data_IF_369770895142
#
_entry.id   IF_369770895142
#
_cell.length_a   1.000
_cell.length_b   1.000
_cell.length_c   1.000
_cell.angle_alpha   90.00
_cell.angle_beta   90.00
_cell.angle_gamma   90.00
#
_symmetry.space_group_name_H-M   'P 1'
#
loop_
_entity.id
_entity.type
_entity.pdbx_description
1 polymer ?
#
# COMPACT_ATOMS: atom_id res chain seq x y z
N UNK A 1 -52.69 46.54 37.52
CA UNK A 1 -51.63 47.17 36.65
C UNK A 1 -50.89 45.91 35.60
N UNK A 2 -51.44 45.47 34.36
CA UNK A 2 -52.15 46.25 33.27
C UNK A 2 -51.95 45.51 32.24
N UNK A 3 -52.34 44.64 31.39
CA UNK A 3 -52.60 44.04 29.94
C UNK A 3 -51.20 43.91 29.23
N UNK A 4 -50.98 43.13 28.62
CA UNK A 4 -51.21 41.62 27.95
C UNK A 4 -51.16 42.16 26.34
N UNK A 5 -50.14 41.45 25.36
CA UNK A 5 -50.48 41.11 23.75
C UNK A 5 -49.50 41.98 22.97
N UNK A 6 -49.32 41.71 21.70
CA UNK A 6 -49.54 40.59 21.16
C UNK A 6 -49.23 41.14 19.55
N UNK A 7 -49.28 40.28 18.31
CA UNK A 7 -49.21 40.64 17.06
C UNK A 7 -48.73 41.87 16.01
N UNK A 8 -47.57 41.15 15.65
CA UNK A 8 -47.37 41.46 14.15
C UNK A 8 -48.30 42.92 12.75
N UNK A 9 -46.99 43.07 12.33
CA UNK A 9 -47.18 43.92 10.76
C UNK A 9 -47.77 44.99 10.33
N UNK A 10 -47.00 45.86 9.61
CA UNK A 10 -46.89 46.17 8.09
C UNK A 10 -45.89 47.70 7.84
N UNK A 11 -45.13 47.86 7.13
CA UNK A 11 -45.14 47.63 5.55
C UNK A 11 -44.66 48.76 4.92
N UNK A 12 -43.35 48.44 4.14
CA UNK A 12 -43.14 49.48 2.69
C UNK A 12 -41.74 49.58 2.89
N UNK A 13 -41.32 49.17 1.63
CA UNK A 13 -41.24 48.79 0.28
C UNK A 13 -40.43 48.71 -0.57
N UNK A 14 -40.15 47.52 -1.30
CA UNK A 14 -39.96 46.68 -2.58
C UNK A 14 -40.07 45.61 -3.30
N UNK A 15 -41.57 45.00 -3.59
CA UNK A 15 -41.85 44.25 -4.08
C UNK A 15 -40.99 43.66 -5.36
N UNK A 16 -40.94 42.17 -4.75
CA UNK A 16 -42.11 40.91 -5.39
C UNK A 16 -42.77 41.24 -6.80
N UNK A 17 -42.84 39.92 -7.92
CA UNK A 17 -43.59 39.65 -8.24
C UNK A 17 -42.88 38.47 -9.34
N UNK A 18 -43.07 37.54 -9.83
CA UNK A 18 -43.98 36.74 -9.04
C UNK A 18 -43.74 35.03 -10.08
N UNK A 19 -43.64 34.12 -8.98
CA UNK A 19 -44.37 32.71 -9.47
C UNK A 19 -45.77 32.84 -10.14
N UNK A 20 -45.47 32.08 -11.52
CA UNK A 20 -46.61 32.08 -12.22
C UNK A 20 -47.11 30.63 -13.70
N UNK A 21 -47.15 30.18 -13.43
CA UNK A 21 -47.73 29.05 -14.13
C UNK A 21 -47.84 29.80 -15.74
N UNK A 22 -47.15 28.20 -16.58
CA UNK A 22 -47.97 27.95 -18.32
C UNK A 22 -48.11 28.57 -19.39
N UNK A 23 -47.47 28.51 -20.28
CA UNK A 23 -47.43 27.59 -21.45
C UNK A 23 -46.96 28.66 -22.90
N UNK A 24 -45.63 27.68 -23.34
CA UNK A 24 -45.64 27.83 -24.60
C UNK A 24 -45.21 28.38 -25.94
N UNK A 25 -44.21 28.34 -26.62
CA UNK A 25 -43.68 28.28 -27.95
C UNK A 25 -42.59 29.23 -28.24
N UNK A 26 -41.51 28.99 -28.51
CA UNK A 26 -41.17 29.38 -29.73
C UNK A 26 -39.39 30.22 -29.48
N UNK A 27 -38.42 30.34 -30.34
CA UNK A 27 -38.17 29.36 -31.52
C UNK A 27 -36.74 29.98 -31.83
N UNK A 28 -35.59 29.08 -31.99
CA UNK A 28 -34.68 29.29 -32.77
C UNK A 28 -33.12 30.37 -32.43
N UNK A 29 -32.25 29.48 -32.93
CA UNK A 29 -30.91 29.78 -33.31
C UNK A 29 -29.43 29.29 -32.11
N UNK A 30 -28.84 29.35 -32.76
CA UNK A 30 -28.18 28.65 -33.74
C UNK A 30 -26.33 28.37 -33.41
N UNK A 31 -26.01 27.65 -33.55
CA UNK A 31 -24.20 27.78 -32.83
C UNK A 31 -23.94 26.83 -33.99
N UNK A 32 -22.93 27.40 -34.63
CA UNK A 32 -21.28 27.47 -35.98
C UNK A 32 -20.52 26.20 -35.90
N UNK A 33 -20.63 25.43 -36.71
CA UNK A 33 -19.10 24.75 -36.43
C UNK A 33 -17.90 25.20 -36.84
N UNK A 34 -16.63 24.49 -36.31
CA UNK A 34 -15.63 23.91 -37.34
C UNK A 34 -14.63 23.14 -36.56
N UNK A 35 -14.03 21.70 -37.11
CA UNK A 35 -13.39 21.28 -38.30
C UNK A 35 -14.11 20.48 -38.43
N UNK A 36 -13.42 19.76 -39.78
CA UNK A 36 -13.70 18.60 -40.63
C UNK A 36 -12.78 18.22 -41.33
N UNK A 37 -12.54 16.95 -40.90
CA UNK A 37 -11.61 15.91 -41.78
C UNK A 37 -10.51 14.75 -41.28
N UNK A 38 -10.79 13.40 -41.00
CA UNK A 38 -11.60 12.56 -41.99
C UNK A 38 -11.22 10.84 -42.08
N UNK A 39 -11.84 10.29 -41.58
CA UNK A 39 -11.78 8.70 -41.61
C UNK A 39 -13.67 7.92 -41.24
N UNK A 40 -13.86 7.35 -42.35
CA UNK A 40 -14.78 7.10 -42.64
C UNK A 40 -15.02 5.53 -41.58
N UNK A 41 -16.46 5.37 -40.66
CA UNK A 41 -17.20 3.89 -41.03
C UNK A 41 -18.38 4.32 -40.67
N UNK A 42 -19.71 4.77 -41.37
CA UNK A 42 -21.29 4.82 -40.92
C UNK A 42 -21.77 3.48 -40.30
N UNK A 43 -22.58 4.20 -39.23
CA UNK A 43 -24.27 2.77 -39.34
C UNK A 43 -25.03 3.74 -39.11
N UNK A 44 -26.09 3.89 -39.86
CA UNK A 44 -27.29 4.31 -40.86
C UNK A 44 -28.57 4.48 -39.52
N UNK A 45 -28.99 5.46 -38.67
CA UNK A 45 -30.23 5.48 -38.13
C UNK A 45 -31.24 4.37 -38.07
N UNK A 46 -32.44 3.70 -37.26
CA UNK A 46 -32.63 4.61 -35.80
C UNK A 46 -34.50 4.03 -35.76
N UNK A 47 -34.98 4.25 -35.11
CA UNK A 47 -36.68 4.05 -34.25
C UNK A 47 -36.83 2.81 -33.82
N UNK A 48 -37.57 2.90 -32.44
CA UNK A 48 -38.52 2.53 -31.83
C UNK A 48 -39.88 3.21 -32.49
N UNK A 49 -41.21 2.09 -32.68
CA UNK A 49 -42.10 2.04 -31.85
C UNK A 49 -43.32 1.77 -32.46
N UNK A 50 -43.87 0.91 -31.42
CA UNK A 50 -44.99 0.49 -31.33
C UNK A 50 -46.24 -0.73 -31.80
N UNK A 51 -46.51 -1.89 -31.56
CA UNK A 51 -47.66 -2.43 -31.54
C UNK A 51 -48.76 -3.43 -32.66
N UNK A 52 -49.45 -4.20 -32.19
CA UNK A 52 -50.05 -5.63 -32.33
C UNK A 52 -49.34 -7.05 -32.39
N UNK A 53 -49.78 -7.47 -30.99
CA UNK A 53 -50.95 -8.29 -30.49
C UNK A 53 -51.24 -9.94 -30.68
N UNK A 54 -51.53 -10.42 -29.79
CA UNK A 54 -52.26 -11.59 -29.43
C UNK A 54 -51.45 -13.11 -29.42
N UNK A 55 -51.44 -14.12 -28.21
CA UNK A 55 -51.80 -14.99 -28.54
C UNK A 55 -51.32 -15.36 -27.06
N UNK A 56 -52.44 -15.97 -26.36
CA UNK A 56 -52.37 -16.59 -25.18
C UNK A 56 -51.51 -18.09 -24.83
N UNK A 57 -51.37 -18.12 -23.81
CA UNK A 57 -51.61 -19.65 -22.93
C UNK A 57 -51.06 -19.99 -21.42
N UNK A 58 -51.95 -19.54 -20.76
CA UNK A 58 -51.96 -20.51 -19.06
C UNK A 58 -50.88 -21.24 -18.11
N UNK A 59 -50.35 -20.83 -17.57
CA UNK A 59 -50.10 -21.50 -16.21
C UNK A 59 -49.70 -21.19 -14.97
N UNK A 60 -50.62 -21.31 -13.84
CA UNK A 60 -51.02 -20.98 -12.86
C UNK A 60 -50.62 -21.52 -11.62
N UNK A 61 -49.78 -21.30 -11.27
CA UNK A 61 -49.27 -21.97 -10.15
C UNK A 61 -50.00 -21.36 -7.97
N UNK A 62 -50.44 -22.25 -7.79
CA UNK A 62 -51.25 -21.29 -7.00
C UNK A 62 -50.42 -21.88 -5.58
N UNK A 63 -50.20 -21.45 -4.48
CA UNK A 63 -50.03 -21.17 -3.43
C UNK A 63 -50.07 -22.51 -2.30
N UNK A 64 -49.66 -22.95 -1.34
CA UNK A 64 -49.84 -23.22 -0.04
C UNK A 64 -49.14 -23.02 0.90
N UNK A 65 -49.29 -22.33 1.78
CA UNK A 65 -48.73 -22.52 3.22
C UNK A 65 -49.59 -23.25 4.38
N UNK A 66 -48.39 -23.94 5.11
CA UNK A 66 -48.83 -24.55 6.71
C UNK A 66 -48.11 -24.88 7.73
N UNK A 67 -48.10 -23.79 8.86
CA UNK A 67 -47.73 -23.36 10.51
C UNK A 67 -48.13 -24.63 11.13
N UNK A 68 -47.17 -25.07 12.15
CA UNK A 68 -47.80 -26.46 13.03
C UNK A 68 -46.59 -25.60 14.01
N UNK A 69 -47.18 -25.59 15.62
CA UNK A 69 -46.24 -25.24 16.88
C UNK A 69 -46.30 -27.01 17.56
N UNK A 70 -45.75 -26.62 18.63
CA UNK A 70 -45.45 -27.53 19.55
C UNK A 70 -44.18 -28.07 20.05
N UNK A 71 -43.19 -28.30 20.90
CA UNK A 71 -43.49 -28.29 22.06
C UNK A 71 -43.07 -29.58 23.12
N UNK A 72 -42.30 -30.13 23.84
CA UNK A 72 -41.67 -29.70 24.90
C UNK A 72 -40.51 -30.37 25.46
N UNK A 73 -39.25 -30.04 26.25
CA UNK A 73 -38.39 -31.13 27.13
C UNK A 73 -38.15 -32.20 26.72
N UNK A 74 -37.11 -32.81 27.57
CA UNK A 74 -35.62 -32.35 28.53
C UNK A 74 -34.77 -33.40 28.31
N UNK A 75 -33.32 -33.21 28.64
CA UNK A 75 -32.80 -34.29 29.31
C UNK A 75 -31.88 -35.45 28.35
N UNK A 76 -30.29 -35.07 28.38
CA UNK A 76 -29.37 -35.84 27.97
C UNK A 76 -28.07 -35.72 28.16
N UNK A 77 -26.56 -35.71 28.40
CA UNK A 77 -25.68 -35.84 28.53
C UNK A 77 -24.99 -36.23 26.85
N UNK A 78 -23.83 -35.01 27.11
CA UNK A 78 -22.38 -35.86 27.28
C UNK A 78 -21.74 -36.18 25.93
N UNK A 79 -21.55 -35.66 25.03
CA UNK A 79 -20.34 -36.00 23.46
C UNK A 79 -19.44 -35.28 23.67
N UNK A 80 -18.51 -35.64 24.05
CA UNK A 80 -16.65 -35.03 24.42
C UNK A 80 -16.49 -34.71 22.82
N UNK A 81 -16.50 -33.85 21.92
CA UNK A 81 -15.79 -34.21 20.39
C UNK A 81 -14.34 -33.97 20.54
N UNK A 82 -13.94 -35.06 20.40
CA UNK A 82 -12.05 -35.43 19.78
C UNK A 82 -11.30 -34.10 19.44
N UNK A 83 -9.94 -33.25 19.96
CA UNK A 83 -9.46 -32.72 18.99
C UNK A 83 -8.63 -33.57 18.14
N UNK A 84 -8.25 -32.78 17.03
CA UNK A 84 -7.42 -33.63 15.66
C UNK A 84 -5.75 -33.02 16.31
N UNK A 85 -5.19 -34.60 16.82
CA UNK A 85 -3.95 -34.78 17.08
C UNK A 85 -3.10 -33.73 15.85
N UNK A 86 -2.08 -32.99 16.78
CA UNK A 86 -0.99 -32.69 15.87
C UNK A 86 -0.28 -33.80 15.32
N UNK A 87 0.05 -34.06 14.09
CA UNK A 87 1.22 -35.27 13.71
C UNK A 87 1.93 -34.52 12.79
N UNK A 88 3.19 -34.62 13.02
CA UNK A 88 4.22 -34.34 12.53
C UNK A 88 4.76 -34.90 11.10
N UNK A 89 4.68 -34.77 10.08
CA UNK A 89 4.55 -35.20 9.01
C UNK A 89 5.78 -34.58 8.39
N UNK A 90 7.05 -35.23 8.67
CA UNK A 90 8.08 -34.59 7.64
C UNK A 90 8.19 -35.05 6.54
N UNK A 91 7.76 -33.97 5.86
CA UNK A 91 7.91 -33.85 4.13
C UNK A 91 9.22 -33.72 3.63
N UNK A 92 10.38 -34.68 3.44
CA UNK A 92 10.85 -33.87 2.72
C UNK A 92 11.06 -34.15 1.02
N UNK A 93 11.38 -33.07 0.65
CA UNK A 93 11.34 -32.60 -0.69
C UNK A 93 12.77 -32.35 -1.01
N UNK A 94 12.93 -32.62 -1.97
CA UNK A 94 14.00 -33.23 -3.14
C UNK A 94 14.69 -32.34 -3.85
N UNK A 95 15.31 -30.95 -3.25
CA UNK A 95 15.97 -29.86 -4.23
C UNK A 95 16.81 -30.89 -5.23
N UNK A 96 16.18 -30.54 -6.71
CA UNK A 96 16.78 -30.92 -7.32
C UNK A 96 17.49 -29.42 -8.05
N UNK A 97 18.86 -29.34 -7.93
CA UNK A 97 19.76 -28.17 -8.33
C UNK A 97 19.82 -28.03 -10.41
N UNK A 98 18.89 -27.00 -10.25
CA UNK A 98 18.85 -26.74 -11.82
C UNK A 98 20.70 -25.63 -11.72
N UNK A 99 21.78 -25.92 -12.24
CA UNK A 99 22.68 -25.45 -12.27
C UNK A 99 22.24 -24.46 -13.94
N UNK A 100 21.82 -22.88 -13.35
CA UNK A 100 21.89 -22.14 -15.01
C UNK A 100 23.25 -21.40 -14.79
N UNK A 101 24.06 -22.05 -16.11
CA UNK A 101 25.09 -21.52 -16.26
C UNK A 101 24.48 -19.77 -17.06
N UNK A 102 24.87 -19.06 -16.43
CA UNK A 102 25.66 -17.53 -16.92
C UNK A 102 27.10 -17.53 -17.61
N UNK A 103 25.79 -17.42 -19.03
CA UNK A 103 26.90 -17.30 -20.09
C UNK A 103 27.61 -15.60 -19.76
N UNK A 104 29.06 -15.42 -19.63
CA UNK A 104 29.66 -14.43 -19.34
C UNK A 104 29.98 -14.03 -21.44
N UNK A 105 29.33 -12.82 -21.79
CA UNK A 105 30.04 -11.98 -22.70
C UNK A 105 30.54 -10.70 -22.39
N UNK A 106 31.66 -10.04 -23.30
CA UNK A 106 32.50 -9.45 -23.19
C UNK A 106 32.23 -7.85 -23.08
N UNK A 107 31.83 -7.24 -22.23
CA UNK A 107 31.77 -5.78 -22.36
C UNK A 107 33.08 -4.84 -22.59
N UNK A 108 33.29 -4.19 -23.95
CA UNK A 108 33.74 -3.56 -24.70
C UNK A 108 32.89 -2.35 -25.13
N UNK A 109 33.34 -1.44 -24.12
CA UNK A 109 32.84 -0.02 -24.55
C UNK A 109 32.42 0.57 -23.78
N UNK A 110 33.36 2.19 -23.13
CA UNK A 110 33.17 2.85 -21.72
C UNK A 110 31.93 3.19 -21.17
N UNK A 111 32.79 3.06 -20.08
CA UNK A 111 31.22 3.47 -18.57
C UNK A 111 31.07 4.18 -18.68
N UNK A 112 31.19 5.44 -18.79
CA UNK A 112 31.03 6.67 -18.68
C UNK A 112 29.60 7.63 -19.05
N UNK A 113 28.48 7.58 -19.75
CA UNK A 113 27.67 8.30 -20.72
C UNK A 113 26.13 7.69 -20.46
N UNK A 114 25.78 6.75 -19.10
CA UNK A 114 24.53 6.51 -19.09
C UNK A 114 24.23 6.16 -17.78
N UNK A 115 24.08 7.23 -16.70
CA UNK A 115 23.67 6.48 -15.33
C UNK A 115 22.36 7.36 -14.93
N UNK A 116 21.45 6.86 -15.35
CA UNK A 116 20.24 7.48 -14.66
C UNK A 116 20.03 7.95 -13.02
N UNK A 117 20.03 8.85 -12.16
CA UNK A 117 19.65 9.17 -11.17
C UNK A 117 19.66 8.18 -9.91
N UNK A 118 20.12 6.96 -9.84
CA UNK A 118 19.70 5.78 -9.01
C UNK A 118 20.57 5.12 -8.86
N UNK A 119 22.13 5.73 -9.37
CA UNK A 119 23.34 5.50 -8.35
C UNK A 119 23.52 6.27 -7.60
N UNK A 120 22.82 7.54 -7.25
CA UNK A 120 23.07 8.59 -6.61
C UNK A 120 22.48 8.27 -5.43
N UNK A 121 21.56 7.15 -4.88
CA UNK A 121 20.70 6.85 -4.01
C UNK A 121 21.85 5.75 -3.05
N UNK A 122 22.55 5.20 -3.89
CA UNK A 122 23.11 3.76 -3.11
C UNK A 122 24.43 4.64 -2.43
N UNK A 123 25.02 3.93 -1.21
CA UNK A 123 25.70 4.37 -0.25
C UNK A 123 27.07 4.11 -1.09
N UNK A 124 28.38 5.33 -1.07
CA UNK A 124 29.49 4.90 -2.06
C UNK A 124 29.89 3.98 -1.65
N UNK A 125 30.87 3.02 -2.71
CA UNK A 125 31.61 1.99 -1.84
C UNK A 125 32.72 2.08 -1.09
N UNK A 126 33.43 3.04 -1.15
CA UNK A 126 34.33 3.19 -0.29
C UNK A 126 33.86 3.40 1.57
N UNK A 127 32.49 3.99 1.30
CA UNK A 127 31.86 4.32 2.47
C UNK A 127 30.57 2.86 3.14
N UNK A 128 30.48 1.93 2.03
CA UNK A 128 30.08 0.94 3.16
C UNK A 128 30.54 -0.19 3.35
N UNK A 129 29.85 -0.67 4.28
CA UNK A 129 29.81 -1.72 5.53
C UNK A 129 29.32 -2.30 5.31
N UNK A 130 29.89 -3.81 4.66
CA UNK A 130 29.22 -4.95 4.46
C UNK A 130 28.79 -6.02 5.94
N UNK A 131 27.32 -5.80 6.17
CA UNK A 131 26.82 -6.77 7.26
C UNK A 131 25.96 -7.97 7.55
N UNK A 132 26.47 -8.97 7.98
CA UNK A 132 25.86 -10.64 7.34
C UNK A 132 23.88 -10.22 8.07
N UNK A 133 23.78 -10.85 6.71
CA UNK A 133 21.95 -10.84 7.35
C UNK A 133 21.60 -11.39 9.13
N UNK A 134 22.46 -12.39 9.36
CA UNK A 134 22.61 -13.18 10.48
C UNK A 134 22.99 -12.21 11.51
N UNK A 135 24.20 -11.48 11.22
CA UNK A 135 24.49 -10.26 12.32
C UNK A 135 23.29 -8.97 12.47
N UNK A 136 23.04 -8.74 10.98
CA UNK A 136 22.27 -7.97 11.16
C UNK A 136 20.57 -8.60 11.82
N UNK A 137 20.46 -9.41 11.85
CA UNK A 137 18.96 -9.76 12.35
C UNK A 137 19.44 -9.82 13.91
N UNK A 138 20.24 -10.49 14.46
CA UNK A 138 20.32 -10.55 15.72
C UNK A 138 21.10 -9.36 16.45
N UNK A 139 21.59 -8.43 15.75
CA UNK A 139 21.30 -6.95 16.42
C UNK A 139 20.12 -6.21 16.53
N UNK A 140 19.38 -6.35 15.89
CA UNK A 140 17.91 -5.44 15.27
C UNK A 140 17.30 -6.42 16.40
N UNK A 141 17.50 -7.46 16.48
CA UNK A 141 16.26 -8.05 17.48
C UNK A 141 16.63 -7.47 18.92
N UNK A 142 18.30 -7.82 19.37
CA UNK A 142 18.40 -7.46 20.55
C UNK A 142 18.53 -6.07 20.90
N UNK A 143 17.82 -5.16 19.77
CA UNK A 143 17.88 -3.58 20.40
C UNK A 143 16.65 -3.58 20.50
N UNK A 144 15.35 -4.12 19.52
CA UNK A 144 14.03 -3.76 20.34
C UNK A 144 13.93 -4.77 21.11
N UNK A 145 14.23 -5.76 22.00
CA UNK A 145 14.44 -6.70 23.72
C UNK A 145 14.79 -5.68 24.08
N UNK A 146 15.88 -4.74 24.04
CA UNK A 146 16.36 -3.80 24.96
C UNK A 146 14.97 -2.73 24.94
N UNK A 147 14.50 -2.50 23.74
CA UNK A 147 13.30 -1.53 24.09
C UNK A 147 11.68 -1.75 24.90
N UNK A 148 11.98 -3.17 25.29
CA UNK A 148 11.26 -3.54 25.93
C UNK A 148 9.63 -4.43 25.13
N UNK A 149 9.94 -4.77 23.93
CA UNK A 149 9.51 -5.51 22.88
C UNK A 149 9.47 -7.25 23.15
N UNK A 150 8.40 -7.47 23.37
CA UNK A 150 8.50 -9.03 23.41
C UNK A 150 9.34 -9.73 22.67
N UNK A 151 9.75 -10.88 22.49
CA UNK A 151 10.89 -11.94 21.67
C UNK A 151 10.03 -11.42 20.62
N UNK A 152 9.15 -12.43 20.70
CA UNK A 152 8.03 -12.74 19.40
C UNK A 152 7.85 -11.54 18.46
N UNK A 153 7.83 -10.36 19.34
CA UNK A 153 6.84 -9.20 18.07
C UNK A 153 8.88 -8.76 18.10
N UNK A 154 9.57 -8.91 18.80
CA UNK A 154 10.84 -8.06 18.03
C UNK A 154 11.88 -8.94 17.03
N UNK A 155 11.19 -10.16 16.96
CA UNK A 155 11.47 -11.19 15.69
C UNK A 155 11.04 -10.77 14.76
N UNK A 156 9.65 -10.49 14.87
CA UNK A 156 8.49 -10.13 13.54
C UNK A 156 9.19 -8.51 13.41
N UNK A 157 9.18 -8.06 14.13
CA UNK A 157 9.95 -6.41 13.51
C UNK A 157 10.94 -6.15 12.94
N UNK A 158 12.16 -7.21 13.35
CA UNK A 158 13.38 -7.46 13.08
C UNK A 158 13.32 -8.35 11.20
N UNK A 159 12.52 -8.62 11.01
CA UNK A 159 12.12 -9.79 10.24
C UNK A 159 11.95 -8.34 8.99
N UNK A 160 10.53 -7.24 9.57
CA UNK A 160 9.81 -6.57 8.31
C UNK A 160 11.32 -5.62 8.25
N UNK A 161 12.04 -5.63 8.93
CA UNK A 161 13.03 -4.30 8.64
C UNK A 161 14.58 -4.91 7.98
N UNK A 162 14.97 -6.19 8.04
CA UNK A 162 15.39 -6.71 7.41
C UNK A 162 14.91 -7.30 5.99
N UNK A 163 14.25 -7.63 6.01
CA UNK A 163 13.38 -7.86 4.65
C UNK A 163 13.04 -6.74 3.76
N UNK A 164 13.39 -5.21 3.88
CA UNK A 164 13.61 -4.33 3.53
C UNK A 164 14.65 -4.33 3.52
N UNK A 165 15.74 -4.24 3.98
CA UNK A 165 17.24 -3.99 3.64
C UNK A 165 17.72 -4.76 2.52
N UNK A 166 17.00 -6.47 2.88
CA UNK A 166 17.83 -7.12 1.55
C UNK A 166 17.28 -6.82 0.27
N UNK A 167 15.96 -6.50 0.43
CA UNK A 167 15.52 -6.14 -1.54
C UNK A 167 15.72 -4.33 -1.58
N UNK A 168 17.06 -4.11 -0.99
CA UNK A 168 17.26 -2.67 -1.19
C UNK A 168 16.52 -1.30 -1.13
N UNK A 169 15.26 -1.48 -0.48
CA UNK A 169 14.17 -1.12 0.33
C UNK A 169 14.85 0.13 1.25
N UNK A 170 16.23 0.60 1.44
CA UNK A 170 16.74 0.76 2.76
C UNK A 170 16.23 2.38 3.61
N UNK A 171 15.46 2.91 2.74
CA UNK A 171 14.38 4.22 3.27
C UNK A 171 13.40 3.59 4.41
N UNK A 172 13.24 2.00 4.69
CA UNK A 172 12.95 1.67 5.29
C UNK A 172 12.97 0.31 6.00
N UNK A 173 14.71 0.24 6.00
CA UNK A 173 15.14 -0.44 6.58
C UNK A 173 15.98 0.00 7.77
N UNK A 174 17.20 -0.71 8.40
CA UNK A 174 17.93 -0.32 9.74
C UNK A 174 18.76 1.28 9.29
N UNK A 175 18.92 1.30 8.28
CA UNK A 175 19.93 2.94 8.09
C UNK A 175 18.91 3.91 8.39
N UNK A 176 17.70 3.82 7.90
CA UNK A 176 16.57 5.20 8.10
C UNK A 176 15.63 5.38 9.18
N UNK A 177 15.04 3.93 9.87
CA UNK A 177 13.67 3.99 10.74
C UNK A 177 14.61 3.59 11.84
N UNK A 178 15.17 2.41 12.18
CA UNK A 178 15.54 1.93 13.36
C UNK A 178 15.90 2.93 14.76
N UNK A 179 16.87 3.84 13.88
CA UNK A 179 16.62 5.39 14.95
C UNK A 179 15.79 5.83 15.60
N UNK A 180 14.94 5.90 15.11
CA UNK A 180 13.61 6.75 14.92
C UNK A 180 12.25 6.07 15.70
N UNK A 181 12.63 4.64 15.44
CA UNK A 181 11.57 3.59 16.48
C UNK A 181 12.51 3.92 17.94
N UNK A 182 13.82 3.83 17.71
CA UNK A 182 14.25 3.70 19.48
C UNK A 182 13.89 5.00 20.17
N UNK A 183 14.16 6.35 18.86
CA UNK A 183 13.66 7.13 19.59
C UNK A 183 12.18 7.54 20.10
N UNK A 184 11.64 6.55 19.15
CA UNK A 184 10.26 6.35 19.64
C UNK A 184 9.62 5.61 20.93
N UNK A 185 10.14 4.53 21.07
CA UNK A 185 10.06 3.74 22.34
C UNK A 185 10.78 4.64 23.61
N UNK A 186 11.67 5.27 23.61
CA UNK A 186 12.73 6.09 24.69
C UNK A 186 11.38 7.06 24.87
N UNK A 187 10.84 7.76 24.10
CA UNK A 187 9.55 9.25 24.21
C UNK A 187 8.47 8.63 24.51
N UNK A 188 7.96 7.35 24.78
CA UNK A 188 6.90 6.45 25.38
C UNK A 188 5.92 7.25 24.15
N UNK A 189 6.08 7.10 22.88
CA UNK A 189 5.01 6.92 21.71
C UNK A 189 4.65 6.04 20.99
N UNK A 190 5.24 4.96 21.49
CA UNK A 190 4.94 3.86 20.87
C UNK A 190 5.35 2.58 21.62
N UNK A 191 3.94 1.77 22.03
CA UNK A 191 4.02 0.78 22.51
C UNK A 191 4.58 -0.31 22.62
N UNK A 192 5.75 -0.87 23.51
CA UNK A 192 6.45 -2.25 23.36
C UNK A 192 5.06 -3.54 23.60
N UNK A 193 4.49 -3.72 24.29
CA UNK A 193 3.57 -4.33 24.37
C UNK A 193 2.33 -4.17 24.47
N UNK A 194 1.78 -3.97 23.15
CA UNK A 194 0.70 -3.60 23.16
C UNK A 194 -0.36 -4.12 23.10
N UNK A 195 -2.09 -4.04 23.71
CA UNK A 195 -3.01 -5.23 24.07
C UNK A 195 -3.52 -4.91 23.15
N UNK A 196 -3.41 -5.45 21.90
CA UNK A 196 -3.84 -5.35 20.42
C UNK A 196 -5.28 -6.42 20.61
N UNK A 197 -6.27 -5.99 19.97
CA UNK A 197 -7.94 -6.30 20.15
C UNK A 197 -8.55 -6.14 18.55
N UNK A 198 -9.10 -7.20 18.27
CA UNK A 198 -10.19 -7.42 17.69
C UNK A 198 -11.69 -6.34 18.08
N UNK A 199 -11.44 -5.51 17.07
CA UNK A 199 -12.62 -4.63 17.86
C UNK A 199 -14.28 -5.01 16.76
N UNK A 200 -13.94 -5.43 15.58
CA UNK A 200 -14.87 -5.96 14.54
C UNK A 200 -14.31 -7.39 13.82
N UNK A 201 -15.12 -7.97 13.29
CA UNK A 201 -15.09 -9.57 12.93
C UNK A 201 -16.15 -9.93 12.58
N UNK A 202 -15.99 -10.85 11.07
CA UNK A 202 -17.22 -11.33 10.48
C UNK A 202 -15.85 -12.79 9.73
N UNK A 203 -16.60 -13.45 9.34
CA UNK A 203 -15.93 -14.64 8.15
C UNK A 203 -14.87 -14.35 7.54
N UNK A 204 -14.57 -13.13 6.47
CA UNK A 204 -13.82 -12.82 5.88
C UNK A 204 -13.25 -11.40 6.28
N UNK A 205 -13.71 -10.94 7.22
CA UNK A 205 -12.90 -9.53 7.15
C UNK A 205 -12.74 -9.48 8.96
N UNK A 206 -11.70 -8.15 9.08
CA UNK A 206 -11.80 -7.86 11.06
C UNK A 206 -11.06 -6.63 11.08
N UNK A 207 -11.00 -5.95 12.44
CA UNK A 207 -10.68 -4.78 12.42
C UNK A 207 -10.02 -4.82 13.50
N UNK A 208 -8.65 -4.42 13.79
CA UNK A 208 -7.34 -4.28 14.97
C UNK A 208 -7.24 -2.99 15.37
N UNK A 209 -7.60 -2.93 16.59
CA UNK A 209 -6.50 -1.39 17.53
C UNK A 209 -5.45 -2.37 17.85
N UNK A 210 -4.49 -1.37 17.67
CA UNK A 210 -3.03 -2.10 17.58
C UNK A 210 -2.80 -1.05 18.68
N UNK A 211 -3.21 -0.21 19.61
CA UNK A 211 -2.57 0.29 21.61
C UNK A 211 -1.49 1.06 21.02
N UNK A 212 -0.99 1.81 20.01
CA UNK A 212 -0.10 2.46 19.95
C UNK A 212 1.01 1.42 19.27
N UNK A 213 1.18 0.50 18.85
CA UNK A 213 1.88 -0.66 18.07
C UNK A 213 2.85 0.27 17.49
N UNK A 214 3.75 -0.37 17.08
CA UNK A 214 4.75 0.17 15.85
C UNK A 214 3.86 -0.49 14.92
N UNK A 215 3.59 -0.80 13.66
CA UNK A 215 3.36 -1.54 12.49
C UNK A 215 3.80 -2.28 12.16
N UNK A 216 5.37 -2.40 12.42
CA UNK A 216 6.31 -3.76 12.27
C UNK A 216 5.39 -4.73 13.65
N UNK A 217 5.06 -4.66 14.56
CA UNK A 217 4.22 -5.47 15.60
C UNK A 217 2.96 -6.03 15.13
N UNK A 218 2.03 -5.55 14.66
CA UNK A 218 0.72 -5.15 14.05
C UNK A 218 0.51 -5.85 13.17
N UNK A 219 1.16 -5.21 12.00
CA UNK A 219 1.30 -5.42 10.60
C UNK A 219 1.09 -7.25 10.32
N UNK A 220 2.30 -8.23 10.50
CA UNK A 220 2.41 -9.39 10.60
C UNK A 220 1.16 -10.20 10.96
N UNK A 221 0.55 -9.76 11.90
CA UNK A 221 0.03 -10.41 12.52
C UNK A 221 -1.36 -10.36 11.84
N UNK A 222 -1.73 -8.71 11.65
CA UNK A 222 -3.16 -8.34 10.56
C UNK A 222 -2.90 -9.19 9.42
N UNK A 223 -1.59 -9.59 8.73
CA UNK A 223 -1.80 -9.86 7.60
C UNK A 223 -1.84 -11.56 7.92
N UNK A 224 -1.68 -12.14 8.23
CA UNK A 224 -2.11 -13.68 8.84
C UNK A 224 -3.09 -13.85 8.90
N UNK A 225 -4.35 -13.22 9.77
CA UNK A 225 -5.77 -13.18 10.00
C UNK A 225 -6.11 -13.29 8.58
N UNK A 226 -5.40 -12.37 7.48
CA UNK A 226 -6.03 -12.28 6.38
C UNK A 226 -6.16 -13.21 5.68
N UNK A 227 -4.82 -13.93 5.29
CA UNK A 227 -4.80 -15.18 5.14
C UNK A 227 -5.49 -16.50 5.55
N UNK A 228 -5.36 -16.59 7.03
CA UNK A 228 -6.03 -17.40 7.57
C UNK A 228 -7.42 -17.42 6.98
N UNK A 229 -8.55 -16.29 7.23
CA UNK A 229 -10.04 -15.76 6.66
C UNK A 229 -10.24 -16.30 4.71
N UNK A 230 -8.86 -16.15 3.97
CA UNK A 230 -8.67 -16.60 2.86
C UNK A 230 -8.47 -18.15 2.13
N UNK A 231 -7.55 -18.19 3.40
CA UNK A 231 -7.63 -20.10 3.24
C UNK A 231 -9.40 -20.62 3.37
N UNK A 232 -9.79 -20.04 4.30
CA UNK A 232 -11.22 -20.52 4.62
C UNK A 232 -11.76 -20.21 3.42
N UNK A 233 -12.29 -19.03 3.39
CA UNK A 233 -13.24 -18.42 2.32
C UNK A 233 -13.13 -17.68 1.02
N UNK A 234 -11.88 -17.58 0.43
CA UNK A 234 -11.46 -17.46 -0.75
C UNK A 234 -10.73 -15.55 -0.76
N UNK A 235 -11.19 -15.05 0.28
CA UNK A 235 -10.56 -14.11 0.55
C UNK A 235 -10.56 -13.24 2.27
N UNK A 236 -9.75 -12.75 2.72
CA UNK A 236 -9.99 -12.20 3.79
C UNK A 236 -9.36 -10.86 3.65
N UNK A 237 -9.95 -9.77 4.93
CA UNK A 237 -9.33 -7.96 5.09
C UNK A 237 -9.33 -7.99 6.24
N UNK A 238 -8.18 -7.50 6.59
CA UNK A 238 -7.92 -7.02 8.10
C UNK A 238 -7.76 -5.35 8.14
N UNK A 239 -8.35 -4.31 8.68
CA UNK A 239 -7.69 -2.94 9.25
C UNK A 239 -7.20 -2.92 10.38
N UNK A 240 -6.33 -2.25 10.53
CA UNK A 240 -5.33 -2.00 11.28
C UNK A 240 -5.62 -0.27 11.94
N UNK A 241 -6.23 0.01 13.23
CA UNK A 241 -6.45 1.35 13.46
C UNK A 241 -4.78 1.81 14.57
N UNK A 242 -5.41 3.18 15.03
CA UNK A 242 -4.27 2.95 16.23
C UNK A 242 -2.52 2.51 16.45
N UNK A 243 -2.24 2.51 14.80
CA UNK A 243 -0.94 2.01 14.62
C UNK A 243 0.20 2.97 14.59
N UNK A 244 1.62 2.43 14.38
CA UNK A 244 2.21 3.42 14.13
C UNK A 244 3.29 3.70 12.82
N UNK A 245 4.10 3.53 11.97
CA UNK A 245 4.70 3.16 10.74
C UNK A 245 4.77 1.83 10.73
N UNK A 246 4.48 1.34 9.27
CA UNK A 246 4.54 -0.20 9.24
C UNK A 246 6.12 -0.57 8.36
N UNK A 247 7.02 0.33 8.36
CA UNK A 247 7.92 -0.34 7.58
C UNK A 247 7.84 -0.12 5.86
N UNK A 248 8.46 -1.32 5.06
CA UNK A 248 8.30 -1.56 3.47
C UNK A 248 7.17 -1.93 3.32
N UNK A 249 6.23 -1.65 2.25
CA UNK A 249 4.93 -1.96 2.72
C UNK A 249 4.52 -4.21 2.18
N UNK A 250 5.31 -3.95 0.87
CA UNK A 250 5.61 -5.04 0.53
C UNK A 250 5.85 -6.30 0.93
N UNK A 251 6.47 -5.82 2.38
CA UNK A 251 6.82 -7.08 3.40
C UNK A 251 5.30 -7.91 3.57
N UNK A 252 4.36 -7.09 3.93
CA UNK A 252 3.31 -7.82 4.15
C UNK A 252 2.24 -8.50 2.60
N UNK A 253 2.60 -7.92 1.37
CA UNK A 253 1.95 -9.04 0.29
C UNK A 253 2.74 -9.99 -0.01
N UNK A 254 3.92 -10.08 0.05
CA UNK A 254 5.32 -11.12 0.41
C UNK A 254 4.67 -12.58 1.34
N UNK A 255 4.16 -12.28 2.64
CA UNK A 255 3.33 -13.29 3.18
C UNK A 255 2.54 -14.33 2.54
N UNK A 256 1.52 -13.41 1.91
CA UNK A 256 0.65 -14.11 0.93
C UNK A 256 1.06 -15.30 -0.37
N UNK A 257 2.18 -14.61 -0.47
CA UNK A 257 3.23 -15.70 -1.58
C UNK A 257 3.98 -16.82 -1.01
N UNK A 258 3.85 -16.95 0.06
CA UNK A 258 4.10 -18.44 0.83
C UNK A 258 2.98 -18.89 1.28
N UNK A 259 2.12 -18.68 0.80
CA UNK A 259 0.52 -19.52 0.56
C UNK A 259 -0.05 -19.97 -0.70
N UNK A 260 0.79 -19.21 -1.63
CA UNK A 260 -0.04 -19.13 -3.22
C UNK A 260 -1.36 -18.77 -3.32
N UNK A 261 -1.31 -17.40 -2.22
CA UNK A 261 -2.64 -16.33 -2.25
C UNK A 261 -1.86 -14.91 -3.19
N UNK A 262 -2.36 -13.85 -3.74
CA UNK A 262 -2.44 -12.66 -3.44
C UNK A 262 -2.12 -11.86 -2.54
N UNK A 263 -1.24 -11.44 -2.32
CA UNK A 263 -1.36 -9.86 -1.23
C UNK A 263 -1.75 -8.82 -1.47
N UNK A 264 -2.17 -7.83 -0.85
CA UNK A 264 -2.53 -6.17 -0.76
C UNK A 264 -2.34 -5.73 0.57
N UNK A 265 -1.62 -4.78 0.72
CA UNK A 265 -1.24 -3.61 1.44
C UNK A 265 -1.68 -2.37 1.20
N UNK A 266 -2.15 -1.45 2.04
CA UNK A 266 -2.42 0.36 2.15
C UNK A 266 -2.39 0.37 3.24
N UNK A 267 -1.77 2.00 2.77
CA UNK A 267 -1.24 2.78 4.68
C UNK A 267 -1.90 4.33 4.75
N UNK A 268 -2.95 4.73 5.64
CA UNK A 268 -3.06 5.96 5.81
C UNK A 268 -1.74 6.72 6.41
N UNK A 269 -1.27 7.49 5.43
CA UNK A 269 -0.29 7.98 6.44
C UNK A 269 -0.11 9.34 6.81
N UNK A 270 -1.30 9.69 7.48
CA UNK A 270 -1.46 11.01 7.64
C UNK A 270 -1.62 11.97 6.59
N UNK A 271 -1.44 13.39 7.36
CA UNK A 271 -2.14 14.32 6.15
C UNK A 271 -1.26 15.78 5.78
N UNK A 272 0.58 15.82 6.02
CA UNK A 272 1.05 16.33 6.49
C UNK A 272 2.45 17.09 5.23
N UNK A 273 1.98 16.26 4.60
CA UNK A 273 3.59 16.40 3.13
C UNK A 273 2.76 16.08 1.39
N UNK A 274 1.91 15.41 1.23
CA UNK A 274 1.13 15.91 0.00
C UNK A 274 0.24 16.64 -0.08
N UNK A 275 0.30 17.74 -1.52
CA UNK A 275 -0.97 18.20 -2.02
C UNK A 275 -1.42 17.73 -2.78
N UNK A 276 -2.92 17.79 -2.67
CA UNK A 276 -4.09 17.35 -3.99
C UNK A 276 -3.89 18.03 -4.96
N UNK A 277 -4.19 17.64 -6.31
CA UNK A 277 -3.80 18.05 -7.88
C UNK A 277 -4.94 19.48 -7.54
N UNK A 278 -4.09 20.53 -7.87
CA UNK A 278 -4.82 22.09 -7.60
C UNK A 278 -5.10 22.40 -6.29
N UNK A 279 -4.50 21.62 -5.14
CA UNK A 279 -4.63 21.84 -3.84
C UNK A 279 -3.56 23.05 -3.60
N UNK A 280 -3.98 24.05 -2.41
CA UNK A 280 -2.84 24.66 -2.05
C UNK A 280 -2.17 24.62 -0.43
N UNK A 281 -2.76 23.35 0.29
CA UNK A 281 -2.81 22.94 1.37
C UNK A 281 -2.12 21.26 1.23
N UNK A 282 -1.81 20.48 2.21
CA UNK A 282 -1.60 19.48 2.92
C UNK A 282 -2.41 18.46 2.99
N UNK A 283 -3.23 17.28 2.40
CA UNK A 283 -4.06 16.37 2.80
C UNK A 283 -3.91 15.76 3.06
N UNK A 284 -2.64 14.98 2.57
CA UNK A 284 -2.13 13.24 2.45
C UNK A 284 -0.73 13.06 2.84
N UNK A 285 -0.40 12.23 3.80
CA UNK A 285 1.23 11.83 3.44
C UNK A 285 1.22 10.67 2.31
N UNK A 286 2.17 10.22 2.28
CA UNK A 286 2.55 9.23 1.13
C UNK A 286 1.94 8.28 0.60
N UNK A 287 0.63 7.83 1.63
CA UNK A 287 -0.68 7.15 1.33
C UNK A 287 0.00 5.81 0.63
N UNK A 288 0.93 4.60 0.70
CA UNK A 288 1.91 3.67 0.11
C UNK A 288 0.71 2.76 -0.43
N UNK A 289 0.34 2.08 -1.18
CA UNK A 289 0.18 1.06 -1.84
C UNK A 289 1.05 -0.23 -2.17
N UNK A 290 0.85 -1.53 -1.61
CA UNK A 290 1.88 -3.02 -2.44
C UNK A 290 0.96 -3.92 -3.04
N UNK A 291 1.05 -4.52 -3.56
CA UNK A 291 0.64 -5.64 -4.26
C UNK A 291 1.83 -7.24 -4.44
N UNK A 292 1.32 -8.40 -4.26
CA UNK A 292 2.04 -9.33 -4.64
C UNK A 292 1.24 -10.38 -4.76
N UNK A 293 1.77 -10.82 -6.31
CA UNK A 293 1.07 -12.03 -6.85
C UNK A 293 2.14 -13.20 -7.16
N UNK A 294 2.15 -14.42 -6.82
CA UNK A 294 2.97 -15.85 -6.95
C UNK A 294 3.41 -15.80 -8.01
N UNK A 295 4.28 -16.72 -9.02
CA UNK A 295 4.41 -17.31 -10.37
C UNK A 295 5.18 -18.62 -10.15
N UNK A 296 5.59 -19.23 -10.98
CA UNK A 296 5.56 -20.90 -10.82
C UNK A 296 7.62 -20.42 -10.88
N UNK A 297 7.99 -20.39 -12.21
CA UNK A 297 9.09 -19.68 -12.48
C UNK A 297 9.99 -18.73 -12.05
N UNK A 298 9.48 -17.41 -12.83
CA UNK A 298 9.58 -15.95 -12.54
C UNK A 298 9.74 -15.70 -10.95
N UNK A 299 10.52 -14.45 -10.21
CA UNK A 299 10.74 -13.88 -9.25
C UNK A 299 9.15 -13.22 -9.53
N UNK A 300 8.63 -13.44 -8.29
CA UNK A 300 6.89 -13.19 -8.28
C UNK A 300 6.65 -11.86 -8.61
N UNK A 301 6.00 -11.26 -8.75
CA UNK A 301 5.26 -9.88 -9.10
C UNK A 301 4.92 -9.21 -7.74
N UNK A 302 5.86 -7.98 -7.44
CA UNK A 302 5.66 -7.50 -5.91
C UNK A 302 5.70 -5.84 -6.74
N UNK A 303 4.55 -5.04 -6.21
CA UNK A 303 4.79 -3.55 -6.69
C UNK A 303 4.54 -2.82 -5.00
N UNK A 304 5.42 -2.13 -5.25
CA UNK A 304 5.42 -1.37 -3.82
C UNK A 304 5.60 0.40 -4.25
N UNK A 305 4.43 1.02 -3.68
CA UNK A 305 4.95 2.58 -4.28
C UNK A 305 4.21 3.33 -3.31
N UNK A 306 4.89 4.31 -3.18
CA UNK A 306 3.86 5.77 -2.53
C UNK A 306 3.27 6.83 -3.64
N UNK A 307 2.06 7.19 -3.19
CA UNK A 307 1.49 7.99 -4.01
C UNK A 307 1.79 9.36 -4.27
N UNK A 308 2.42 9.25 -3.83
CA UNK A 308 3.64 10.92 -4.36
C UNK A 308 4.47 10.70 -4.90
N UNK A 309 5.12 11.40 -6.32
CA UNK A 309 5.91 11.92 -7.38
C UNK A 309 7.27 10.94 -7.03
N UNK A 310 7.45 11.00 -5.79
CA UNK A 310 9.18 10.55 -4.76
C UNK A 310 8.58 10.39 -4.01
N UNK A 311 9.50 9.22 -3.32
CA UNK A 311 9.38 9.24 -1.88
C UNK A 311 10.29 10.08 -1.32
N UNK A 312 9.46 10.63 -0.18
CA UNK A 312 10.35 11.70 0.73
C UNK A 312 11.71 11.54 1.32
N UNK A 313 12.21 10.61 1.75
CA UNK A 313 13.83 10.31 2.00
C UNK A 313 14.55 10.32 0.48
N UNK A 314 13.89 10.18 -0.66
CA UNK A 314 14.68 10.60 -1.75
C UNK A 314 15.53 12.13 -1.85
N UNK A 315 13.82 12.55 -1.51
CA UNK A 315 14.08 14.63 -1.59
C UNK A 315 15.45 14.76 -0.18
N UNK A 316 15.08 13.91 1.02
CA UNK A 316 16.66 14.33 1.46
C UNK A 316 18.06 13.83 1.41
N UNK A 317 17.76 12.57 0.67
CA UNK A 317 18.78 11.91 0.14
C UNK A 317 19.76 13.26 -1.28
N UNK A 318 19.22 13.61 -1.77
CA UNK A 318 19.74 14.72 -2.40
C UNK A 318 20.47 15.63 -2.20
N UNK A 319 19.84 16.35 -1.17
CA UNK A 319 20.51 17.45 -0.54
C UNK A 319 21.98 16.64 0.56
N UNK A 320 22.07 15.47 0.96
CA UNK A 320 23.12 15.30 1.30
C UNK A 320 24.61 15.15 0.86
N UNK A 321 23.69 14.70 -0.66
CA UNK A 321 24.82 14.56 -1.89
C UNK A 321 25.22 15.30 -2.62
N UNK A 322 24.05 16.27 -2.61
CA UNK A 322 24.77 17.66 -3.09
C UNK A 322 23.86 17.85 -4.51
N UNK A 323 22.93 16.52 -4.90
CA UNK A 323 22.34 16.89 -6.16
C UNK A 323 20.67 17.40 -6.09
N UNK A 324 20.75 17.95 -7.21
CA UNK A 324 19.31 18.56 -7.62
C UNK A 324 18.18 17.53 -7.63
N UNK A 325 16.80 18.22 -7.34
CA UNK A 325 15.50 17.72 -7.53
C UNK A 325 15.48 17.41 -9.26
N UNK A 326 14.41 16.66 -9.37
CA UNK A 326 14.23 16.92 -10.76
C UNK A 326 12.60 17.05 -11.20
N UNK A 327 12.30 18.41 -12.05
CA UNK A 327 11.29 18.28 -12.27
C UNK A 327 9.52 17.91 -11.56
N UNK A 328 8.93 17.99 -11.38
CA UNK A 328 7.77 18.29 -10.52
C UNK A 328 7.87 17.04 -9.58
N UNK A 329 8.96 16.86 -9.07
CA UNK A 329 9.33 16.51 -7.66
C UNK A 329 8.25 16.96 -6.42
N UNK A 330 8.68 18.07 -6.11
CA UNK A 330 8.21 18.63 -5.05
C UNK A 330 7.14 19.98 -5.85
N UNK A 331 6.39 20.98 -5.10
CA UNK A 331 5.59 22.27 -5.20
C UNK A 331 6.17 23.24 -4.02
N UNK A 332 6.07 24.48 -4.87
CA UNK A 332 5.89 25.64 -3.70
C UNK A 332 5.02 25.44 -2.39
N UNK A 333 4.69 26.49 -1.80
CA UNK A 333 3.88 26.44 -0.81
C UNK A 333 2.37 27.04 -1.03
N UNK A 334 2.29 27.38 -2.67
CA UNK A 334 1.07 27.57 -3.06
C UNK A 334 0.56 26.66 -3.59
N UNK A 335 1.53 25.31 -3.32
CA UNK A 335 1.02 24.22 -4.10
C UNK A 335 1.41 23.69 -5.56
N UNK A 336 2.00 24.74 -6.51
CA UNK A 336 2.60 24.68 -7.71
C UNK A 336 3.49 23.90 -8.30
N UNK A 337 3.30 22.61 -8.93
CA UNK A 337 4.94 22.14 -9.13
C UNK A 337 5.85 22.74 -9.69
N UNK A 338 6.85 22.64 -9.14
CA UNK A 338 8.38 23.36 -9.68
C UNK A 338 8.93 22.66 -11.13
N UNK A 339 8.76 23.00 -12.10
CA UNK A 339 9.59 22.31 -13.16
C UNK A 339 10.47 22.63 -13.58
N UNK A 340 11.50 23.16 -12.75
CA UNK A 340 12.93 23.83 -13.00
C UNK A 340 13.52 22.61 -11.87
N UNK A 341 15.04 22.19 -12.73
CA UNK A 341 15.55 21.56 -11.63
C UNK A 341 16.35 22.36 -10.53
N UNK A 342 16.07 22.38 -8.99
CA UNK A 342 16.45 22.75 -8.49
C UNK A 342 17.22 22.12 -6.74
N UNK A 343 17.46 22.71 -5.88
CA UNK A 343 18.29 21.97 -5.01
C UNK A 343 17.27 21.82 -4.10
N UNK A 344 17.50 20.81 -2.99
CA UNK A 344 16.19 20.33 -2.24
C UNK A 344 16.26 21.38 -0.98
N UNK A 345 15.09 22.22 -1.04
CA UNK A 345 14.45 23.27 0.19
C UNK A 345 14.92 22.67 1.45
N UNK A 346 14.60 23.48 2.85
CA UNK A 346 14.35 22.96 3.98
C UNK A 346 12.95 22.40 4.02
N UNK A 347 12.66 21.40 5.28
CA UNK A 347 11.52 20.90 5.44
C UNK A 347 10.67 22.01 5.70
N UNK A 348 9.45 22.04 5.24
CA UNK A 348 8.53 22.82 5.72
C UNK A 348 8.29 24.16 4.82
N UNK A 349 9.61 24.25 3.63
CA UNK A 349 9.42 24.83 2.30
C UNK A 349 8.97 24.51 1.06
N UNK A 350 8.33 23.58 1.48
CA UNK A 350 7.97 22.76 -0.21
C UNK A 350 6.59 21.76 0.52
N UNK A 351 6.04 21.21 -0.87
CA UNK A 351 5.32 20.12 -0.68
C UNK A 351 5.50 19.14 -1.74
N UNK A 352 4.93 18.03 -1.43
CA UNK A 352 4.79 16.71 -2.67
C UNK A 352 3.46 16.56 -3.14
N UNK A 353 3.94 16.60 -4.47
CA UNK A 353 2.60 16.29 -5.31
C UNK A 353 2.13 15.20 -5.50
N UNK A 354 1.12 14.49 -5.57
CA UNK A 354 0.68 13.04 -6.09
C UNK A 354 1.73 12.59 -7.80
N UNK A 355 1.59 11.57 -7.57
CA UNK A 355 2.67 10.79 -8.52
C UNK A 355 2.07 10.95 -9.77
N UNK A 356 2.52 11.70 -11.08
CA UNK A 356 1.68 12.08 -12.02
C UNK A 356 2.80 13.96 -12.04
N UNK A 357 2.87 14.52 -11.34
CA UNK A 357 3.62 15.49 -10.72
C UNK A 357 2.80 16.63 -11.15
N UNK A 358 2.27 17.00 -12.08
CA UNK A 358 1.03 17.86 -12.88
C UNK A 358 0.24 17.43 -13.59
N UNK A 359 -0.87 17.94 -13.13
CA UNK A 359 -2.46 17.71 -13.76
C UNK A 359 -2.21 16.38 -14.91
N UNK A 360 -1.61 17.44 -16.23
CA UNK A 360 -1.22 16.53 -17.40
C UNK A 360 -0.55 15.34 -17.63
N UNK A 361 0.32 15.33 -16.54
CA UNK A 361 1.36 14.15 -16.64
C UNK A 361 0.49 13.15 -15.36
N UNK A 362 -0.64 13.41 -14.86
CA UNK A 362 -1.24 12.56 -14.58
C UNK A 362 -1.52 12.24 -12.74
N UNK A 363 -1.22 13.45 -12.14
CA UNK A 363 -1.07 13.95 -10.82
C UNK A 363 -2.56 13.67 -10.32
N UNK A 364 -3.73 13.77 -10.80
CA UNK A 364 -5.36 13.71 -10.75
C UNK A 364 -5.58 11.66 -10.20
N UNK A 365 -4.29 11.27 -10.96
CA UNK A 365 -4.55 9.65 -10.53
C UNK A 365 -3.95 9.03 -9.50
N UNK A 366 -2.61 9.66 -9.78
CA UNK A 366 -1.88 9.72 -7.45
C UNK A 366 -3.03 9.80 -6.61
N UNK A 367 -3.14 11.06 -7.02
CA UNK A 367 -4.34 11.26 -6.03
C UNK A 367 -5.89 10.46 -5.62
N UNK A 368 -5.66 10.14 -6.76
CA UNK A 368 -7.16 8.68 -6.45
C UNK A 368 -6.63 7.68 -5.95
N UNK A 369 -5.33 7.28 -6.13
CA UNK A 369 -4.63 6.29 -5.29
C UNK A 369 -4.33 6.21 -3.69
N UNK A 370 -3.88 7.56 -3.65
CA UNK A 370 -3.52 8.28 -2.51
C UNK A 370 -5.36 8.26 -1.61
N UNK A 371 -6.37 8.39 -2.09
CA UNK A 371 -7.61 8.41 -1.35
C UNK A 371 -8.34 7.42 -1.10
N UNK A 372 -7.83 6.31 -2.15
CA UNK A 372 -8.51 4.86 -1.89
C UNK A 372 -7.62 4.50 -0.90
N UNK A 373 -6.28 4.53 -0.46
CA UNK A 373 -5.21 4.42 0.41
C UNK A 373 -5.84 4.71 1.51
N UNK A 374 -5.79 5.99 1.56
CA UNK A 374 -6.89 6.56 3.58
C UNK A 374 -7.89 6.01 3.55
N UNK A 375 -9.32 6.03 2.32
CA UNK A 375 -10.60 5.18 2.87
C UNK A 375 -10.35 3.84 3.47
N UNK A 376 -9.37 2.76 2.54
CA UNK A 376 -9.09 1.32 2.40
C UNK A 376 -8.38 1.31 4.09
N UNK A 377 -7.50 2.06 4.85
CA UNK A 377 -6.49 2.10 5.96
C UNK A 377 -7.56 2.79 6.66
N UNK A 378 -7.56 4.19 6.71
CA UNK A 378 -8.02 5.35 7.27
C UNK A 378 -9.25 5.14 8.38
N UNK A 379 -10.04 5.40 7.34
CA UNK A 379 -11.25 5.88 7.56
C UNK A 379 -12.34 4.17 7.84
N UNK A 380 -11.97 3.33 6.85
CA UNK A 380 -12.87 1.81 7.42
C UNK A 380 -12.50 1.24 8.83
N UNK A 381 -10.79 1.30 8.98
CA UNK A 381 -10.58 1.20 9.88
C UNK A 381 -11.48 1.74 11.28
N UNK A 382 -11.73 2.57 11.24
CA UNK A 382 -12.48 3.68 12.12
C UNK A 382 -11.58 4.89 12.65
N UNK A 383 -10.46 4.89 12.53
CA UNK A 383 -9.36 6.13 12.44
C UNK A 383 -9.59 7.05 11.59
N UNK A 384 -10.73 7.26 10.70
CA UNK A 384 -11.24 8.35 10.28
C UNK A 384 -9.95 8.64 9.24
N UNK A 385 -10.06 9.92 8.09
CA UNK A 385 -9.03 9.90 7.27
C UNK A 385 -8.03 10.59 8.11
N UNK A 386 -6.60 10.59 7.20
CA UNK A 386 -5.21 10.94 7.87
C UNK A 386 -5.07 11.58 8.04
N UNK A 387 -5.57 13.42 7.69
CA UNK A 387 -5.28 14.38 7.91
C UNK A 387 -6.13 14.97 9.24
N UNK A 388 -6.93 14.22 9.81
CA UNK A 388 -7.41 14.09 10.89
C UNK A 388 -7.55 13.20 12.18
N UNK A 389 -6.52 12.30 11.61
CA UNK A 389 -5.61 11.24 12.72
C UNK A 389 -4.74 12.49 13.53
N UNK A 390 -5.14 12.34 14.60
CA UNK A 390 -4.40 13.21 15.62
C UNK A 390 -3.14 12.28 16.35
N UNK A 391 -2.20 13.05 16.39
CA UNK A 391 -0.90 11.83 17.35
C UNK A 391 -0.24 11.46 16.75
N UNK A 392 -0.27 11.20 15.27
CA UNK A 392 0.76 10.49 14.19
C UNK A 392 0.20 9.24 14.28
N UNK A 393 -1.26 9.10 14.52
CA UNK A 393 -1.76 7.53 14.46
C UNK A 393 -1.91 7.29 13.09
N UNK A 394 -1.09 6.13 12.54
CA UNK A 394 -1.68 5.98 10.86
C UNK A 394 -2.60 4.69 11.23
N UNK A 395 -3.35 3.96 9.99
CA UNK A 395 -3.95 2.96 9.84
C UNK A 395 -3.11 2.37 8.42
N UNK A 396 -3.50 0.93 8.88
CA UNK A 396 -2.94 -0.25 7.47
C UNK A 396 -4.23 -1.13 7.47
N UNK A 397 -4.29 -1.47 5.71
CA UNK A 397 -5.41 -2.31 5.30
C UNK A 397 -4.64 -3.12 4.82
N UNK A 398 -4.71 -4.48 4.86
CA UNK A 398 -3.89 -5.83 4.45
C UNK A 398 -5.20 -6.63 3.39
N UNK A 399 -4.98 -7.38 2.57
CA UNK A 399 -6.28 -8.32 2.04
C UNK A 399 -5.32 -9.57 1.65
N UNK A 400 -5.84 -10.75 1.34
CA UNK A 400 -5.22 -11.98 0.90
C UNK A 400 -6.38 -12.47 0.22
N UNK A 401 -6.57 -12.95 -0.92
CA UNK A 401 -7.04 -13.56 -1.80
C UNK A 401 -6.26 -15.20 -2.64
N UNK A 402 -7.11 -16.37 -2.15
CA UNK A 402 -7.12 -17.93 -2.50
C UNK A 402 -6.93 -17.58 -3.85
N UNK A 403 -5.75 -18.08 -4.43
CA UNK A 403 -5.94 -18.03 -5.55
C UNK A 403 -6.89 -19.45 -6.60
N UNK A 404 -7.03 -20.05 -5.75
CA UNK A 404 -7.77 -21.95 -6.38
C UNK A 404 -9.44 -21.21 -6.07
N UNK A 405 -9.74 -20.36 -5.30
CA UNK A 405 -11.13 -19.92 -5.60
C UNK A 405 -11.68 -19.57 -6.58
N UNK A 406 -10.82 -18.68 -7.55
CA UNK A 406 -11.16 -18.11 -8.50
C UNK A 406 -10.41 -18.90 -10.11
N UNK A 407 -9.66 -19.68 -10.21
CA UNK A 407 -9.03 -20.46 -11.06
C UNK A 407 -8.01 -21.26 -10.51
N UNK A 408 -7.89 -22.34 -11.60
CA UNK A 408 -6.42 -23.12 -11.59
C UNK A 408 -5.24 -22.85 -11.02
N UNK A 409 -4.55 -23.02 -9.94
CA UNK A 409 -3.13 -22.49 -9.10
C UNK A 409 -1.85 -22.59 -10.22
N UNK A 410 -1.95 -23.77 -10.67
CA UNK A 410 -0.84 -23.93 -11.07
C UNK A 410 -0.98 -23.31 -13.10
N UNK A 411 -2.28 -23.47 -13.48
CA UNK A 411 -2.73 -22.33 -14.67
C UNK A 411 -2.21 -20.91 -14.51
N UNK A 412 -2.72 -20.22 -13.14
CA UNK A 412 -2.58 -18.67 -12.90
C UNK A 412 -1.26 -18.88 -12.94
N UNK A 413 -0.16 -19.52 -12.01
CA UNK A 413 1.32 -19.04 -12.12
C UNK A 413 1.78 -19.11 -13.56
N UNK A 414 1.58 -20.59 -14.24
CA UNK A 414 1.99 -20.45 -16.00
C UNK A 414 1.90 -19.18 -16.56
N UNK A 415 0.41 -18.41 -16.29
CA UNK A 415 -0.12 -17.40 -16.94
C UNK A 415 1.18 -16.15 -16.27
N UNK A 416 1.07 -16.23 -14.98
CA UNK A 416 1.74 -15.28 -14.84
C UNK A 416 3.19 -15.34 -15.07
N UNK A 417 4.30 -16.33 -15.14
CA UNK A 417 5.53 -16.84 -16.04
C UNK A 417 5.68 -15.65 -17.20
N UNK A 418 4.48 -16.56 -17.90
CA UNK A 418 4.31 -15.73 -19.44
C UNK A 418 4.25 -14.43 -19.35
N UNK A 419 3.39 -13.80 -18.65
CA UNK A 419 3.49 -12.51 -18.48
C UNK A 419 5.01 -11.87 -17.90
N UNK A 420 5.14 -12.14 -17.05
CA UNK A 420 6.38 -11.58 -16.43
C UNK A 420 7.56 -12.00 -17.52
N UNK A 421 7.76 -12.85 -17.88
CA UNK A 421 8.70 -13.46 -19.34
C UNK A 421 8.71 -12.65 -20.43
N UNK A 422 7.43 -11.90 -20.83
CA UNK A 422 7.52 -11.10 -21.84
C UNK A 422 7.79 -9.94 -21.56
N UNK A 423 7.78 -9.57 -20.11
CA UNK A 423 8.12 -7.77 -20.10
C UNK A 423 9.32 -8.12 -19.71
N UNK A 424 9.86 -8.61 -18.86
CA UNK A 424 11.42 -9.57 -19.05
C UNK A 424 12.41 -9.00 -20.68
N UNK A 425 11.90 -10.38 -21.35
CA UNK A 425 12.41 -9.85 -22.36
C UNK A 425 12.22 -9.35 -23.21
N UNK A 426 11.47 -8.15 -23.32
CA UNK A 426 11.16 -7.41 -24.18
C UNK A 426 12.57 -6.58 -24.94
N UNK A 427 12.42 -6.05 -26.17
CA UNK A 427 13.77 -5.36 -26.73
C UNK A 427 13.50 -4.26 -26.23
N UNK A 428 14.91 -3.78 -24.98
CA UNK A 428 14.28 -2.38 -24.31
C UNK A 428 13.98 -1.49 -25.32
N UNK A 429 14.55 -0.07 -25.09
CA UNK A 429 14.19 1.23 -25.75
C UNK A 429 15.18 1.75 -26.00
N UNK A 430 15.70 2.64 -26.80
CA UNK A 430 17.42 3.20 -26.99
C UNK A 430 17.43 3.48 -26.48
N UNK A 431 19.43 3.65 -25.67
CA UNK A 431 19.46 4.06 -24.59
C UNK A 431 19.27 3.38 -23.07
N UNK A 432 18.49 1.95 -22.95
CA UNK A 432 18.14 0.79 -22.33
C UNK A 432 18.85 -0.75 -22.03
N UNK A 433 18.94 -1.07 -21.32
CA UNK A 433 19.96 -2.23 -21.38
C UNK A 433 18.86 -3.91 -21.13
N UNK A 434 17.79 -3.32 -20.75
CA UNK A 434 16.59 -4.01 -20.31
C UNK A 434 15.26 -3.60 -20.01
N UNK A 435 14.55 -4.59 -19.59
CA UNK A 435 12.89 -3.82 -19.11
C UNK A 435 13.26 -4.83 -17.83
N UNK A 436 12.21 -4.13 -16.70
CA UNK A 436 12.08 -4.37 -15.72
C UNK A 436 10.20 -4.55 -15.32
N UNK A 437 9.71 -5.77 -14.47
CA UNK A 437 9.08 -5.75 -13.85
C UNK A 437 8.90 -5.47 -12.75
N UNK A 438 7.68 -4.90 -11.80
CA UNK A 438 8.01 -4.32 -10.20
C UNK A 438 8.14 -6.10 -9.27
N UNK A 439 9.43 -5.96 -8.53
CA UNK A 439 10.11 -6.42 -7.64
C UNK A 439 11.00 -7.57 -8.14
N UNK A 440 11.04 -7.56 -9.53
CA UNK A 440 12.58 -8.11 -10.18
C UNK A 440 14.00 -7.62 -9.59
N UNK A 441 13.76 -6.01 -9.78
CA UNK A 441 14.90 -5.91 -9.01
C UNK A 441 15.34 -5.82 -7.41
N UNK A 442 14.40 -5.78 -6.87
CA UNK A 442 14.50 -6.11 -5.28
C UNK A 442 14.62 -7.88 -4.98
N UNK A 443 14.05 -8.62 -5.78
CA UNK A 443 14.53 -10.14 -5.71
C UNK A 443 15.99 -10.04 -5.96
N UNK A 444 16.47 -9.44 -7.35
CA UNK A 444 17.70 -10.09 -7.45
C UNK A 444 18.98 -9.43 -6.35
N UNK A 445 18.36 -7.78 -6.12
CA UNK A 445 19.01 -7.53 -4.84
C UNK A 445 19.13 -8.14 -3.28
N UNK A 446 17.87 -8.33 -3.18
CA UNK A 446 18.01 -9.59 -1.96
C UNK A 446 18.43 -11.12 -2.01
N UNK A 447 18.65 -11.23 -3.38
CA UNK A 447 19.46 -12.72 -3.58
C UNK A 447 21.13 -12.15 -3.50
N UNK A 448 21.58 -11.34 -3.89
CA UNK A 448 23.31 -10.38 -3.88
C UNK A 448 23.04 -10.11 -2.60
N UNK A 449 22.69 -9.43 -1.69
CA UNK A 449 22.73 -9.11 -0.22
C UNK A 449 22.48 -10.15 0.92
N UNK A 450 21.74 -11.16 0.23
CA UNK A 450 22.15 -12.74 1.52
C UNK A 450 23.51 -13.03 1.25
N UNK A 451 23.97 -12.90 -0.22
CA UNK A 451 25.16 -13.22 -0.86
C UNK A 451 26.61 -13.22 -0.32
N UNK A 452 26.34 -11.70 -0.19
CA UNK A 452 27.54 -10.74 0.02
C UNK A 452 27.46 -9.78 1.32
N UNK A 453 26.55 -9.99 2.01
CA UNK A 453 26.02 -9.38 3.12
C UNK A 453 25.23 -7.93 2.96
N UNK A 454 24.57 -7.19 3.45
CA UNK A 454 23.71 -5.92 3.37
C UNK A 454 24.97 -4.97 3.98
N UNK A 455 24.98 -3.85 2.51
CA UNK A 455 25.68 -2.80 2.64
C UNK A 455 25.09 -1.21 2.97
N UNK A 456 25.45 -1.17 4.54
CA UNK A 456 25.39 0.06 5.62
C UNK A 456 26.34 1.26 5.21
N UNK A 457 26.09 2.43 5.39
CA UNK A 457 26.86 3.43 5.41
C UNK A 457 27.82 3.18 6.33
N UNK A 458 28.90 3.82 6.28
CA UNK A 458 29.91 3.88 8.03
C UNK A 458 28.86 4.37 9.34
N UNK A 459 28.53 5.37 8.93
CA UNK A 459 27.70 6.19 9.98
C UNK A 459 26.53 5.33 10.46
N UNK A 460 26.02 4.23 9.78
CA UNK A 460 24.98 3.56 10.39
C UNK A 460 25.43 2.65 10.99
N UNK A 461 26.71 1.54 11.15
CA UNK A 461 26.91 0.94 11.18
C UNK A 461 27.99 1.61 13.09
N UNK A 462 28.37 2.88 12.99
CA UNK A 462 29.34 3.45 13.95
C UNK A 462 27.76 4.11 15.25
N UNK A 463 26.65 4.34 14.62
CA UNK A 463 25.23 4.78 15.14
C UNK A 463 25.37 3.13 16.00
N UNK A 464 24.79 1.95 15.25
CA UNK A 464 24.49 0.35 15.92
C UNK A 464 25.21 0.16 16.97
N UNK A 465 26.44 0.56 16.63
CA UNK A 465 27.49 0.14 18.01
C UNK A 465 27.57 1.05 19.12
N UNK A 466 27.64 2.40 18.65
CA UNK A 466 27.15 3.13 20.02
C UNK A 466 25.96 2.73 20.42
N UNK A 467 25.01 2.39 19.95
CA UNK A 467 23.43 2.14 20.64
C UNK A 467 23.23 0.71 21.19
N UNK A 468 24.03 0.31 20.42
CA UNK A 468 24.32 -1.90 21.26
C UNK A 468 25.59 -1.30 22.63
N UNK A 469 26.16 -0.68 22.10
CA UNK A 469 27.20 -0.43 23.82
C UNK A 469 26.16 0.75 25.35
N UNK A 470 25.54 1.96 24.46
CA UNK A 470 24.41 2.36 25.67
C UNK A 470 23.31 1.39 25.91
N UNK A 471 22.97 0.48 25.25
CA UNK A 471 22.31 -0.84 26.07
C UNK A 471 22.94 -1.91 26.76
N UNK A 472 24.14 -2.11 26.96
CA UNK A 472 24.99 -3.48 27.27
C UNK A 472 24.49 -4.41 26.32
N UNK A 473 24.52 -4.10 24.84
CA UNK A 473 23.97 -5.48 23.98
C UNK A 473 26.03 -6.10 23.55
N UNK A 474 25.69 -7.28 23.81
CA UNK A 474 27.42 -7.74 23.54
C UNK A 474 27.49 -7.97 22.05
N UNK A 475 26.93 -7.18 21.20
CA UNK A 475 26.87 -6.98 19.53
C UNK A 475 27.94 -5.98 19.04
N UNK A 476 28.73 -6.30 17.97
CA UNK A 476 29.36 -5.60 17.62
C UNK A 476 29.18 -5.43 16.15
N UNK A 477 28.83 -4.84 14.92
CA UNK A 477 29.12 -4.91 13.70
C UNK A 477 30.58 -4.48 13.28
N UNK A 478 31.15 -5.25 12.17
CA UNK A 478 32.66 -5.20 11.67
C UNK A 478 33.25 -3.58 11.76
#
# INVERSE_FOLDING_TARGET
MGVVGGGTNRLDHQLQRLLGGKRVAGTLFELGNSYQNGGAIGVIQGFCSLRGAIGARHGIIRHNVALGRGGVRDDLVGAACPRPAFRNGRNRFALKRATTRVAAMRLGKTKEEFAPMLKHFLVPEEDQVRVSEQAARAGTQAVFEAMGVPEADAALCTDVLITSDLRGCESHGISNTLRQYVAGYRAERMNPVPNVKTVRESAVSATLDADTAIGLQVGPKAMEIAMEKAEEFGMGAVGVQNCGHVGMLAYYPLMAIERDMIGVCMVSAGGHLMVPTFGSETVFGTHPIAWAAPADEMPPFVFDVATTQVAANKIMLTRRIGSKLEPGWITDLEGNPIMDRVDAPDYGKFFMPPFGGTRENGSHKGMGFATVADIMSGILSGNGPGFMAGGGKLSQFVMAFRIDAFTDLAKFKEDMDALLRRIADMKPASGHERVYYAGLIEHEEAASRRELGIPYHREVVEWFNGASAELNLNLRWP
#
